data_IF_652094689592
#
_entry.id   IF_652094689592
#
_cell.length_a   1.000
_cell.length_b   1.000
_cell.length_c   1.000
_cell.angle_alpha   90.00
_cell.angle_beta   90.00
_cell.angle_gamma   90.00
#
_symmetry.space_group_name_H-M   'P 1'
#
loop_
_entity.id
_entity.type
_entity.pdbx_description
1 polymer ?
#
# COMPACT_ATOMS: atom_id res chain seq x y z
N UNK A 1 16.58 2.28 21.34
CA UNK A 1 17.74 1.61 21.66
C UNK A 1 17.12 0.43 20.28
N UNK A 2 18.18 0.82 19.60
CA UNK A 2 18.44 -0.08 18.40
C UNK A 2 18.33 -2.43 18.97
N UNK A 3 17.09 -3.07 18.76
CA UNK A 3 17.46 -4.04 19.76
C UNK A 3 18.46 -5.01 18.65
N UNK A 4 19.08 -6.38 18.98
CA UNK A 4 20.39 -6.68 18.87
C UNK A 4 19.47 -7.69 18.23
N UNK A 5 19.88 -8.34 16.68
CA UNK A 5 19.22 -10.19 16.56
C UNK A 5 18.88 -10.88 17.46
N UNK A 6 19.19 -11.35 18.52
CA UNK A 6 19.07 -12.33 19.29
C UNK A 6 17.64 -11.56 19.97
N UNK A 7 17.97 -10.61 20.18
CA UNK A 7 16.18 -9.65 20.81
C UNK A 7 15.02 -10.13 19.90
N UNK A 8 15.68 -9.86 18.59
CA UNK A 8 13.87 -9.52 17.60
C UNK A 8 13.80 -11.02 17.35
N UNK A 9 14.86 -12.43 17.59
CA UNK A 9 14.53 -13.45 17.81
C UNK A 9 13.32 -14.23 18.64
N UNK A 10 13.60 -13.41 19.60
CA UNK A 10 12.40 -13.73 20.87
C UNK A 10 11.18 -13.13 20.56
N UNK A 11 10.50 -12.66 19.46
CA UNK A 11 9.62 -12.77 18.82
C UNK A 11 8.98 -13.69 17.60
N UNK A 12 9.74 -14.36 17.51
CA UNK A 12 9.48 -15.59 16.17
C UNK A 12 9.39 -16.97 16.73
N UNK A 13 8.45 -17.74 16.29
CA UNK A 13 7.82 -18.47 16.49
C UNK A 13 7.61 -19.45 15.55
N UNK A 14 8.68 -20.92 15.17
CA UNK A 14 7.99 -21.83 14.13
C UNK A 14 6.66 -22.48 14.59
N UNK A 15 5.59 -22.26 13.68
CA UNK A 15 4.37 -22.58 13.84
C UNK A 15 3.93 -23.95 13.00
N UNK A 16 4.92 -24.19 11.69
CA UNK A 16 4.86 -25.35 11.38
C UNK A 16 6.50 -25.18 9.68
N UNK A 17 6.17 -25.96 9.26
CA UNK A 17 7.24 -26.12 8.58
C UNK A 17 8.03 -24.92 7.86
N UNK A 18 7.14 -24.57 7.29
CA UNK A 18 6.80 -22.94 6.33
C UNK A 18 6.04 -22.16 7.08
N UNK A 19 5.92 -21.99 8.26
CA UNK A 19 4.84 -20.62 8.77
C UNK A 19 5.68 -20.93 10.45
N UNK A 20 5.16 -18.88 10.33
CA UNK A 20 5.92 -18.05 11.63
C UNK A 20 5.06 -17.50 11.68
N UNK A 21 5.33 -17.34 13.23
CA UNK A 21 4.65 -16.32 14.53
C UNK A 21 5.43 -14.85 14.28
N UNK A 22 5.00 -14.04 14.34
CA UNK A 22 5.56 -13.08 14.95
C UNK A 22 5.00 -12.46 16.34
N UNK A 23 5.07 -12.28 17.37
CA UNK A 23 4.72 -12.00 18.21
C UNK A 23 4.01 -10.40 18.74
N UNK A 24 3.27 -10.25 19.30
CA UNK A 24 3.04 -8.71 20.02
C UNK A 24 4.40 -8.17 20.49
N UNK A 25 4.73 -6.81 20.03
CA UNK A 25 5.86 -5.80 20.50
C UNK A 25 7.15 -6.27 19.76
N UNK A 26 7.00 -6.74 18.48
CA UNK A 26 8.01 -6.94 17.30
C UNK A 26 8.20 -6.15 17.09
N UNK A 27 7.06 -4.99 17.09
CA UNK A 27 7.58 -3.43 16.45
C UNK A 27 6.86 -2.62 17.16
N UNK A 28 7.01 -1.43 17.46
CA UNK A 28 5.97 -0.47 18.29
C UNK A 28 4.45 -0.40 17.58
N UNK A 29 3.99 -0.17 18.71
CA UNK A 29 2.45 -0.57 18.51
C UNK A 29 1.81 -1.35 17.96
N UNK A 30 2.82 -2.44 17.91
CA UNK A 30 1.69 -4.06 17.17
C UNK A 30 1.16 -4.53 18.30
N UNK A 31 -0.25 -4.91 17.90
CA UNK A 31 -1.39 -4.96 19.09
C UNK A 31 -1.66 -6.53 18.52
N UNK A 32 -1.15 -6.53 16.91
CA UNK A 32 -1.71 -8.35 16.81
C UNK A 32 -0.31 -8.89 16.50
N UNK A 33 -0.30 -10.11 16.76
CA UNK A 33 0.28 -11.29 16.10
C UNK A 33 -0.06 -11.10 14.62
N UNK A 34 1.59 -11.21 13.88
CA UNK A 34 2.14 -11.31 12.61
C UNK A 34 1.78 -12.74 12.74
N UNK A 35 1.77 -13.47 11.18
CA UNK A 35 1.96 -14.56 10.46
C UNK A 35 2.80 -14.63 8.96
N UNK A 36 3.73 -15.39 8.97
CA UNK A 36 4.22 -15.11 7.59
C UNK A 36 4.20 -17.08 7.34
N UNK A 37 4.40 -17.06 5.80
CA UNK A 37 4.75 -18.29 5.16
C UNK A 37 5.92 -18.18 4.55
N UNK A 38 6.99 -19.41 3.87
CA UNK A 38 8.35 -19.44 3.44
C UNK A 38 8.63 -20.78 3.38
N UNK A 39 9.21 -20.92 2.17
CA UNK A 39 9.82 -22.06 1.82
C UNK A 39 11.35 -22.10 2.09
N UNK A 40 11.92 -23.47 2.50
CA UNK A 40 13.56 -22.80 2.98
C UNK A 40 14.27 -21.99 2.89
N UNK A 41 14.23 -21.88 1.24
CA UNK A 41 15.38 -20.29 0.71
C UNK A 41 14.90 -19.56 1.19
N UNK A 42 14.00 -18.84 0.85
CA UNK A 42 13.54 -17.80 1.49
C UNK A 42 13.39 -17.69 3.09
N UNK A 43 13.29 -18.63 3.93
CA UNK A 43 13.18 -18.46 5.17
C UNK A 43 14.90 -17.90 5.67
N UNK A 44 15.48 -18.56 5.01
CA UNK A 44 16.88 -17.91 4.97
C UNK A 44 17.34 -16.74 5.37
N UNK A 45 16.78 -16.18 3.49
CA UNK A 45 16.95 -14.76 3.27
C UNK A 45 16.49 -13.71 4.29
N UNK A 46 15.07 -14.18 4.55
CA UNK A 46 14.44 -12.98 5.59
C UNK A 46 15.18 -13.62 7.17
N UNK A 47 15.55 -14.18 7.71
CA UNK A 47 16.53 -14.21 8.91
C UNK A 47 17.63 -13.70 8.66
N UNK A 48 18.94 -13.40 7.67
CA UNK A 48 19.44 -12.46 7.06
C UNK A 48 19.16 -11.40 6.99
N UNK A 49 18.04 -10.45 6.19
CA UNK A 49 17.62 -9.71 6.08
C UNK A 49 17.57 -9.08 7.38
N UNK A 50 16.87 -9.68 8.41
CA UNK A 50 16.36 -9.02 9.61
C UNK A 50 18.13 -9.11 10.89
N UNK A 51 18.94 -10.25 10.26
CA UNK A 51 19.99 -9.64 11.26
C UNK A 51 20.69 -8.35 10.63
N UNK A 52 21.27 -8.72 9.42
CA UNK A 52 21.81 -7.51 8.60
C UNK A 52 20.84 -5.94 9.04
N UNK A 53 19.86 -5.99 9.66
CA UNK A 53 19.29 -4.89 10.30
C UNK A 53 19.46 -4.44 11.08
N UNK A 54 19.87 -5.68 12.07
CA UNK A 54 20.42 -5.40 13.72
C UNK A 54 21.57 -4.59 14.40
N UNK A 55 22.46 -4.74 12.56
CA UNK A 55 24.13 -4.87 12.42
C UNK A 55 24.52 -2.86 12.73
N UNK A 56 23.59 -2.70 12.83
CA UNK A 56 23.99 -1.31 13.01
C UNK A 56 24.73 -0.56 11.74
N UNK A 57 25.31 -0.47 10.54
CA UNK A 57 25.77 -0.01 9.50
C UNK A 57 24.68 0.81 8.64
N UNK A 58 24.50 1.74 8.61
CA UNK A 58 23.60 2.25 7.66
C UNK A 58 23.94 2.43 6.16
N UNK A 59 23.41 1.66 4.86
CA UNK A 59 23.72 1.90 4.19
C UNK A 59 22.27 1.13 3.19
N UNK A 60 21.37 2.20 3.04
CA UNK A 60 20.12 2.42 2.10
C UNK A 60 19.26 1.17 2.69
N UNK A 61 18.46 1.77 3.05
CA UNK A 61 16.80 1.82 2.45
C UNK A 61 15.74 0.59 2.19
N UNK A 62 16.16 -0.39 3.24
CA UNK A 62 14.73 -1.31 3.23
C UNK A 62 14.44 -2.00 4.76
N UNK A 63 13.07 -1.94 4.96
CA UNK A 63 13.07 -2.25 6.43
C UNK A 63 12.81 -3.62 6.32
N UNK A 64 13.34 -4.74 7.29
CA UNK A 64 13.28 -5.67 6.67
C UNK A 64 11.97 -6.50 6.77
N UNK A 65 11.56 -7.59 6.18
CA UNK A 65 10.52 -7.99 5.49
C UNK A 65 9.53 -8.14 6.64
N UNK A 66 10.11 -8.81 8.07
CA UNK A 66 9.23 -9.12 9.03
C UNK A 66 8.83 -8.35 9.75
N UNK A 67 10.12 -6.59 9.54
CA UNK A 67 9.09 -5.66 10.31
C UNK A 67 8.41 -5.01 9.65
N UNK A 68 8.21 -5.12 8.37
CA UNK A 68 7.26 -4.81 7.90
C UNK A 68 5.59 -5.11 8.22
N UNK A 69 5.83 -6.84 7.95
CA UNK A 69 4.61 -7.36 8.68
C UNK A 69 3.92 -6.66 10.19
N UNK A 70 5.17 -6.40 11.06
CA UNK A 70 5.23 -5.94 12.10
C UNK A 70 4.10 -4.46 11.98
N UNK A 71 4.77 -3.76 11.14
CA UNK A 71 4.05 -2.20 11.26
C UNK A 71 2.87 -2.34 10.65
N UNK A 72 2.25 -3.54 9.51
CA UNK A 72 0.72 -3.45 9.00
C UNK A 72 0.09 -4.02 10.53
N UNK A 73 0.61 -4.70 11.59
CA UNK A 73 -0.25 -5.39 12.73
C UNK A 73 -0.13 -4.01 13.51
N UNK A 74 0.22 -2.96 13.53
CA UNK A 74 0.59 -1.38 14.24
C UNK A 74 -0.25 -1.27 13.43
N UNK A 75 -1.32 -0.93 12.29
CA UNK A 75 -2.23 0.27 11.91
C UNK A 75 -3.39 0.21 12.59
N UNK A 76 -4.28 1.15 12.04
CA UNK A 76 -5.33 2.01 13.32
C UNK A 76 -6.43 1.15 12.99
N UNK A 77 -6.21 0.38 12.14
CA UNK A 77 -7.54 -0.46 12.29
C UNK A 77 -8.01 -1.29 13.37
N UNK A 78 -7.39 -1.74 14.25
CA UNK A 78 -7.85 -1.96 15.93
C UNK A 78 -8.23 -1.05 17.03
N UNK A 79 -7.42 0.11 17.03
CA UNK A 79 -8.07 1.74 17.67
C UNK A 79 -9.58 1.90 17.11
N UNK A 80 -9.44 1.75 15.45
CA UNK A 80 -10.91 1.79 14.86
C UNK A 80 -11.65 1.08 15.61
N UNK A 81 -11.53 -0.30 16.23
CA UNK A 81 -13.00 -1.16 16.99
C UNK A 81 -12.57 -1.32 18.26
N UNK A 82 -11.89 -0.43 18.69
CA UNK A 82 -12.08 0.00 19.63
C UNK A 82 -12.30 1.23 20.21
N UNK A 83 -12.35 1.96 19.88
CA UNK A 83 -12.92 3.29 20.07
C UNK A 83 -14.06 3.80 19.33
N UNK A 84 -14.71 3.11 18.38
CA UNK A 84 -15.65 3.33 17.62
C UNK A 84 -16.05 4.95 17.16
N UNK A 85 -17.10 5.34 17.66
CA UNK A 85 -17.47 6.63 16.87
C UNK A 85 -16.52 8.06 17.26
N UNK A 86 -16.02 7.28 18.53
CA UNK A 86 -15.12 8.32 19.19
C UNK A 86 -13.45 8.56 18.13
N UNK A 87 -12.95 7.29 17.71
CA UNK A 87 -12.33 6.93 16.39
C UNK A 87 -12.92 8.10 14.93
N UNK A 88 -13.75 7.90 14.73
CA UNK A 88 -14.51 8.72 13.46
C UNK A 88 -14.00 9.86 14.08
N UNK A 89 -14.87 10.82 15.16
CA UNK A 89 -14.81 12.07 15.35
C UNK A 89 -13.22 12.64 15.47
N UNK A 90 -12.34 11.88 16.39
CA UNK A 90 -11.15 11.98 15.80
C UNK A 90 -10.33 12.41 14.59
N UNK A 91 -10.49 11.60 13.71
CA UNK A 91 -9.60 11.59 12.42
C UNK A 91 -10.44 12.48 11.72
N UNK A 92 -11.69 12.81 12.06
CA UNK A 92 -12.64 14.18 11.06
C UNK A 92 -14.03 13.17 10.57
N UNK A 93 -13.97 12.44 10.48
CA UNK A 93 -15.30 11.43 9.61
C UNK A 93 -16.80 11.58 10.39
N UNK A 94 -16.62 12.28 11.12
CA UNK A 94 -18.02 12.36 12.06
C UNK A 94 -18.79 13.23 12.30
N UNK A 95 -19.31 13.98 12.60
CA UNK A 95 -19.78 15.29 13.42
C UNK A 95 -20.26 14.69 14.80
N UNK A 96 -19.93 15.92 16.02
CA UNK A 96 -20.08 14.91 17.65
C UNK A 96 -21.86 14.97 17.41
N UNK A 97 -23.00 15.23 16.86
CA UNK A 97 -24.36 14.70 16.72
C UNK A 97 -24.04 13.37 16.45
N UNK A 98 -23.39 12.95 15.61
CA UNK A 98 -23.27 11.55 15.05
C UNK A 98 -23.45 10.21 16.32
N UNK A 99 -22.45 10.69 17.19
CA UNK A 99 -22.61 10.45 18.21
C UNK A 99 -24.14 9.84 19.12
N UNK A 100 -24.38 10.67 19.10
CA UNK A 100 -26.03 10.94 20.11
C UNK A 100 -26.91 10.25 19.23
N UNK A 101 -26.66 9.43 17.98
CA UNK A 101 -27.44 8.63 17.20
C UNK A 101 -27.07 7.49 16.87
N UNK A 102 -25.53 7.29 17.25
CA UNK A 102 -25.23 5.90 17.79
C UNK A 102 -26.35 5.03 18.40
N UNK A 103 -26.36 3.93 18.39
CA UNK A 103 -26.32 2.72 19.52
C UNK A 103 -25.18 2.61 20.81
N UNK A 104 -25.57 2.98 21.29
CA UNK A 104 -24.50 2.82 22.30
C UNK A 104 -23.53 3.62 22.50
N UNK A 105 -23.73 4.79 21.97
CA UNK A 105 -22.32 6.13 21.93
C UNK A 105 -21.59 5.42 20.74
N UNK A 106 -21.96 4.79 19.86
CA UNK A 106 -20.95 4.67 18.74
C UNK A 106 -19.79 3.01 19.37
N UNK A 107 -19.67 2.91 20.69
CA UNK A 107 -18.98 1.76 21.05
C UNK A 107 -19.59 1.60 22.49
N UNK A 108 -19.87 0.27 22.75
CA UNK A 108 -19.82 -0.56 23.96
C UNK A 108 -18.37 -0.26 24.63
N UNK A 109 -18.25 0.41 25.77
CA UNK A 109 -17.32 0.08 26.53
C UNK A 109 -16.91 -1.28 26.92
N UNK A 110 -17.52 -2.17 27.13
CA UNK A 110 -17.45 -3.35 27.61
C UNK A 110 -17.18 -4.45 26.62
N UNK A 111 -16.93 -3.78 25.14
CA UNK A 111 -16.59 -4.59 23.71
C UNK A 111 -14.98 -5.00 23.86
N UNK A 112 -15.20 -6.33 23.54
CA UNK A 112 -13.22 -6.71 23.47
C UNK A 112 -13.29 -7.04 22.22
N UNK A 113 -12.08 -5.96 21.60
CA UNK A 113 -11.65 -6.38 20.23
C UNK A 113 -11.26 -7.87 19.62
N UNK A 114 -10.66 -8.54 20.74
CA UNK A 114 -10.05 -9.37 20.39
C UNK A 114 -11.16 -10.51 20.04
N UNK A 115 -12.37 -10.69 20.41
CA UNK A 115 -13.49 -11.42 19.95
C UNK A 115 -14.18 -11.16 18.39
N UNK A 116 -13.53 -9.94 18.00
CA UNK A 116 -13.85 -9.65 16.44
C UNK A 116 -12.77 -11.16 15.90
N UNK A 117 -13.59 -11.62 15.55
CA UNK A 117 -12.79 -12.33 14.58
C UNK A 117 -12.06 -12.19 12.72
N UNK A 118 -10.87 -12.70 12.45
CA UNK A 118 -9.60 -12.06 11.61
C UNK A 118 -10.34 -11.97 10.60
N UNK A 119 -11.27 -13.09 10.00
CA UNK A 119 -12.40 -12.62 8.86
C UNK A 119 -13.47 -11.67 8.74
N UNK A 120 -13.88 -10.76 9.77
CA UNK A 120 -14.76 -10.33 10.31
C UNK A 120 -14.02 -8.59 10.27
N UNK A 121 -12.57 -8.63 10.85
CA UNK A 121 -11.31 -7.80 10.61
C UNK A 121 -11.75 -7.27 8.98
N UNK A 122 -10.82 -8.39 8.65
CA UNK A 122 -10.60 -8.25 6.78
C UNK A 122 -11.74 -7.42 5.92
N UNK A 123 -13.00 -8.28 6.28
CA UNK A 123 -14.06 -7.54 5.66
C UNK A 123 -14.61 -6.17 6.55
N UNK A 124 -13.95 -5.55 7.46
CA UNK A 124 -14.49 -4.61 7.88
C UNK A 124 -13.29 -3.55 7.60
N UNK A 125 -12.34 -3.86 7.41
CA UNK A 125 -10.95 -2.68 7.13
C UNK A 125 -11.78 -1.86 6.20
N UNK A 126 -11.62 -2.51 4.37
CA UNK A 126 -12.13 -1.89 3.39
C UNK A 126 -13.58 -1.01 3.70
N UNK A 127 -14.23 -1.15 4.53
CA UNK A 127 -15.38 -0.18 5.31
C UNK A 127 -15.64 0.56 5.84
N UNK A 128 -14.17 0.92 6.37
CA UNK A 128 -13.94 2.08 7.05
C UNK A 128 -12.91 2.94 6.37
N UNK A 129 -12.22 2.42 6.18
CA UNK A 129 -11.00 3.70 4.19
C UNK A 129 -11.64 3.43 3.24
N UNK A 130 -12.66 2.52 2.64
CA UNK A 130 -12.47 1.86 1.39
C UNK A 130 -12.06 1.17 0.87
N UNK A 131 -12.07 0.43 -0.15
CA UNK A 131 -11.54 -0.55 -0.65
C UNK A 131 -9.94 0.30 -1.40
N UNK A 132 -9.05 -0.18 -1.33
CA UNK A 132 -7.74 0.21 -2.22
C UNK A 132 -8.22 -0.06 -3.64
N UNK A 133 -7.15 1.01 -4.06
CA UNK A 133 -7.25 1.12 -5.54
C UNK A 133 -6.46 1.38 -6.44
N UNK A 134 -5.62 0.37 -7.37
CA UNK A 134 -3.86 0.99 -7.42
C UNK A 134 -4.03 1.47 -9.10
N UNK A 135 -3.58 3.07 -9.06
CA UNK A 135 -4.19 3.36 -10.24
C UNK A 135 -2.42 3.53 -10.98
N UNK A 136 -1.85 2.49 -11.93
CA UNK A 136 -1.02 2.64 -12.76
C UNK A 136 -0.71 4.06 -13.47
N UNK A 137 0.32 4.77 -13.33
CA UNK A 137 1.24 6.27 -13.93
C UNK A 137 1.89 5.37 -15.47
N UNK A 138 2.79 5.55 -15.87
CA UNK A 138 3.80 5.44 -17.03
C UNK A 138 5.12 4.81 -16.30
N UNK A 139 5.97 4.77 -17.32
CA UNK A 139 6.88 4.49 -16.66
C UNK A 139 8.30 5.95 -15.99
N UNK A 140 7.39 7.43 -16.61
CA UNK A 140 8.27 8.44 -16.10
C UNK A 140 7.11 8.92 -15.54
N UNK A 141 5.87 8.40 -15.10
CA UNK A 141 4.93 9.58 -14.49
C UNK A 141 4.39 8.81 -13.04
N UNK A 142 3.71 9.76 -12.30
CA UNK A 142 3.34 9.18 -11.10
C UNK A 142 2.44 7.88 -10.98
N UNK A 143 2.22 7.25 -9.91
CA UNK A 143 1.07 6.35 -9.35
C UNK A 143 0.17 6.45 -8.12
N UNK A 144 -1.14 6.08 -8.46
CA UNK A 144 -1.77 6.47 -7.34
C UNK A 144 -2.45 5.27 -6.78
N UNK A 145 -2.72 5.55 -5.50
CA UNK A 145 -3.57 4.54 -4.28
C UNK A 145 -4.75 5.70 -4.63
N UNK A 146 -5.80 4.62 -4.32
CA UNK A 146 -7.20 5.38 -4.25
C UNK A 146 -8.03 4.57 -3.29
N UNK A 147 -9.08 4.65 -2.74
CA UNK A 147 -9.70 4.32 -2.20
C UNK A 147 -11.53 4.47 -2.64
N UNK A 148 -12.25 3.40 -2.87
CA UNK A 148 -13.39 3.23 -3.24
C UNK A 148 -14.25 3.96 -2.41
N UNK A 149 -15.43 4.55 -2.67
CA UNK A 149 -16.41 5.28 -2.24
C UNK A 149 -18.04 4.50 -2.16
N UNK A 150 -19.18 4.99 -1.02
CA UNK A 150 -20.15 4.63 -1.61
C UNK A 150 -20.76 5.07 -2.69
N UNK A 151 -20.57 6.15 -2.77
CA UNK A 151 -20.68 6.67 -4.30
C UNK A 151 -21.06 5.90 -5.31
N UNK A 152 -19.31 5.56 -5.17
CA UNK A 152 -18.80 4.60 -6.94
C UNK A 152 -19.52 3.53 -6.66
N UNK A 153 -19.99 2.77 -5.25
CA UNK A 153 -20.74 1.91 -5.42
C UNK A 153 -22.36 1.79 -6.31
N UNK A 154 -22.89 3.02 -5.92
CA UNK A 154 -23.95 3.65 -5.93
C UNK A 154 -24.02 3.85 -7.81
N UNK A 155 -23.31 4.85 -8.09
CA UNK A 155 -23.52 5.08 -9.50
C UNK A 155 -22.26 4.56 -10.78
N UNK A 156 -21.10 3.59 -10.52
CA UNK A 156 -20.70 3.17 -11.37
C UNK A 156 -20.73 1.56 -10.55
N UNK A 157 -21.21 1.16 -10.06
CA UNK A 157 -21.34 -0.59 -9.69
C UNK A 157 -19.87 -1.05 -9.17
N UNK A 158 -19.32 0.17 -8.32
CA UNK A 158 -18.43 0.18 -7.75
C UNK A 158 -17.07 -0.16 -8.49
N UNK A 159 -16.61 0.78 -9.39
CA UNK A 159 -15.62 0.49 -10.65
C UNK A 159 -15.55 2.10 -10.79
N UNK A 160 -13.73 2.19 -10.82
CA UNK A 160 -13.36 3.14 -11.32
C UNK A 160 -11.99 3.02 -12.37
N UNK A 161 -11.26 4.06 -12.34
CA UNK A 161 -10.20 3.99 -13.78
C UNK A 161 -9.44 2.78 -12.73
N UNK A 162 -8.39 2.75 -14.17
CA UNK A 162 -7.31 1.17 -13.51
C UNK A 162 -5.74 1.70 -14.09
N UNK A 163 -6.10 3.29 -15.01
CA UNK A 163 -4.42 3.98 -15.16
C UNK A 163 -4.82 4.86 -16.26
N UNK A 164 -3.61 5.76 -16.33
CA UNK A 164 -3.93 6.77 -17.41
C UNK A 164 -4.43 6.86 -18.84
N UNK A 165 -4.17 5.21 -19.07
CA UNK A 165 -4.61 5.23 -21.14
C UNK A 165 -4.11 5.48 -21.89
N UNK A 166 -4.11 4.71 -23.05
CA UNK A 166 -3.13 5.76 -24.44
C UNK A 166 -3.49 6.62 -24.93
N UNK A 167 -2.80 7.78 -25.20
CA UNK A 167 -2.89 8.68 -25.69
C UNK A 167 -2.54 8.58 -27.00
N UNK A 168 -1.60 8.23 -27.33
CA UNK A 168 -1.36 7.81 -28.67
C UNK A 168 -1.43 5.77 -28.78
N UNK A 169 -1.40 5.66 -30.36
CA UNK A 169 -1.21 3.84 -30.92
C UNK A 169 0.15 3.72 -30.79
N UNK A 170 0.40 2.33 -30.84
CA UNK A 170 1.96 1.78 -30.25
C UNK A 170 2.73 1.81 -31.40
N UNK A 171 2.05 1.95 -32.61
CA UNK A 171 2.60 2.04 -34.53
C UNK A 171 3.10 3.84 -34.18
N UNK A 172 1.92 4.91 -33.68
CA UNK A 172 2.43 6.53 -33.80
C UNK A 172 3.33 6.73 -32.86
N UNK A 173 3.39 5.94 -31.64
CA UNK A 173 4.58 6.08 -30.33
C UNK A 173 6.05 5.82 -31.32
N UNK A 174 6.15 4.70 -31.66
CA UNK A 174 7.21 3.65 -32.42
C UNK A 174 7.53 5.13 -33.74
N UNK A 175 6.87 5.77 -34.26
CA UNK A 175 7.17 6.45 -35.44
C UNK A 175 7.64 7.90 -34.86
N UNK A 176 7.15 8.23 -33.79
CA UNK A 176 7.26 9.90 -33.15
C UNK A 176 8.07 9.87 -32.41
N UNK A 177 8.74 9.18 -31.21
CA UNK A 177 10.04 9.17 -30.07
C UNK A 177 10.58 8.19 -30.40
N UNK A 178 11.75 8.97 -30.13
CA UNK A 178 13.32 8.49 -30.17
C UNK A 178 13.81 7.15 -29.38
N UNK A 179 14.13 6.59 -28.91
CA UNK A 179 14.59 5.58 -27.66
C UNK A 179 15.26 6.21 -27.09
N UNK A 180 16.50 7.18 -27.74
CA UNK A 180 17.65 7.64 -26.62
C UNK A 180 16.95 8.92 -25.83
N UNK A 181 15.99 9.80 -26.66
CA UNK A 181 15.37 11.34 -25.71
C UNK A 181 14.86 10.68 -24.70
N UNK A 182 13.69 9.54 -24.59
CA UNK A 182 12.97 8.78 -23.97
C UNK A 182 13.83 8.19 -22.73
N UNK A 183 15.19 7.97 -22.63
CA UNK A 183 16.21 7.39 -21.77
C UNK A 183 16.65 8.65 -21.21
N UNK A 184 17.56 9.72 -21.72
CA UNK A 184 17.76 11.20 -21.40
C UNK A 184 16.26 11.89 -20.66
N UNK A 185 15.38 11.96 -21.18
CA UNK A 185 14.36 12.28 -20.02
C UNK A 185 14.16 11.57 -18.54
N UNK A 186 13.98 10.27 -18.72
CA UNK A 186 13.93 9.71 -17.76
C UNK A 186 15.01 9.85 -16.52
N UNK A 187 16.19 9.99 -17.09
CA UNK A 187 17.55 10.12 -16.37
C UNK A 187 17.37 11.64 -15.68
N UNK A 188 16.97 11.90 -16.48
CA UNK A 188 16.85 14.15 -16.32
C UNK A 188 15.81 14.07 -14.87
N UNK A 189 14.96 13.37 -14.88
CA UNK A 189 13.81 13.03 -13.55
C UNK A 189 14.46 12.27 -12.73
N UNK A 190 15.46 11.89 -12.44
CA UNK A 190 16.45 11.05 -11.90
C UNK A 190 15.69 9.31 -11.53
N UNK A 191 15.23 8.89 -12.87
CA UNK A 191 14.44 7.50 -12.86
C UNK A 191 15.18 6.76 -13.26
N UNK A 192 15.66 5.94 -12.93
CA UNK A 192 16.78 4.72 -13.25
C UNK A 192 15.75 3.47 -14.43
N UNK A 193 16.29 3.42 -15.56
CA UNK A 193 15.47 2.32 -16.46
C UNK A 193 16.16 1.54 -16.54
N UNK A 194 15.82 0.07 -16.90
CA UNK A 194 15.77 -1.15 -17.37
C UNK A 194 14.98 -2.04 -18.31
N UNK A 195 15.75 -2.18 -19.37
CA UNK A 195 14.25 -2.62 -20.51
C UNK A 195 15.05 -3.67 -21.55
N UNK A 196 14.28 -4.65 -21.62
CA UNK A 196 14.57 -5.95 -22.88
C UNK A 196 14.77 -5.40 -23.99
N UNK A 197 14.09 -4.29 -24.57
CA UNK A 197 14.16 -4.11 -26.35
C UNK A 197 13.79 -2.39 -26.05
N UNK A 198 14.74 -1.87 -26.99
CA UNK A 198 14.07 -0.43 -27.27
C UNK A 198 13.11 -0.04 -27.73
N UNK A 199 12.25 -1.07 -28.47
CA UNK A 199 11.09 -0.67 -29.28
C UNK A 199 9.67 -0.55 -28.01
N UNK A 200 10.10 -1.57 -27.22
CA UNK A 200 9.52 -1.26 -25.85
C UNK A 200 8.84 0.01 -24.81
N UNK A 201 10.53 0.61 -25.22
CA UNK A 201 10.81 2.18 -24.53
C UNK A 201 9.53 3.01 -25.40
N UNK A 202 9.85 3.01 -26.04
CA UNK A 202 9.33 3.71 -27.53
C UNK A 202 7.57 3.82 -27.59
N UNK A 203 7.27 2.60 -27.26
CA UNK A 203 5.50 2.22 -27.27
C UNK A 203 5.05 2.47 -25.71
N UNK A 204 6.01 2.49 -24.82
CA UNK A 204 5.41 2.69 -23.53
C UNK A 204 5.66 4.11 -22.84
N UNK A 205 6.68 4.89 -23.38
CA UNK A 205 6.78 6.13 -22.69
C UNK A 205 5.92 7.39 -22.00
N UNK A 206 6.27 7.95 -21.56
CA UNK A 206 4.93 9.16 -20.71
C UNK A 206 4.34 9.39 -21.67
N UNK A 207 4.52 10.07 -23.07
CA UNK A 207 4.05 10.77 -23.75
C UNK A 207 2.93 10.03 -24.48
N UNK A 208 2.96 8.31 -24.34
CA UNK A 208 2.27 7.74 -25.35
C UNK A 208 0.98 7.90 -24.34
N UNK A 209 0.99 7.75 -23.41
CA UNK A 209 -0.23 7.94 -22.28
C UNK A 209 -0.82 9.70 -22.02
N UNK A 210 -2.02 9.51 -21.94
CA UNK A 210 -2.68 10.28 -21.23
C UNK A 210 -2.17 10.40 -19.70
N UNK A 211 -2.36 12.18 -18.93
CA UNK A 211 -2.25 12.62 -17.51
C UNK A 211 -2.86 11.81 -16.93
N UNK A 212 -1.98 10.57 -16.07
CA UNK A 212 -2.46 10.09 -14.49
C UNK A 212 -3.12 10.67 -14.06
N UNK A 213 -3.20 11.72 -13.73
CA UNK A 213 -3.37 13.29 -12.80
C UNK A 213 -4.84 13.70 -12.97
N UNK A 214 -4.91 13.89 -14.27
CA UNK A 214 -6.37 14.27 -14.55
C UNK A 214 -7.39 13.11 -15.21
N UNK A 215 -6.72 11.79 -15.13
CA UNK A 215 -7.85 10.67 -14.81
C UNK A 215 -8.35 10.71 -13.67
N UNK A 216 -7.44 10.64 -12.83
CA UNK A 216 -7.70 10.39 -11.00
C UNK A 216 -8.32 11.66 -10.30
N UNK A 217 -8.12 12.83 -11.00
CA UNK A 217 -8.93 14.15 -10.36
C UNK A 217 -10.10 13.48 -11.12
N UNK A 218 -10.26 13.79 -11.92
CA UNK A 218 -11.78 13.28 -12.77
C UNK A 218 -12.43 12.07 -12.12
N UNK A 219 -11.99 11.12 -11.21
CA UNK A 219 -12.66 10.04 -10.87
C UNK A 219 -12.49 10.21 -9.14
N UNK A 220 -11.89 11.32 -8.66
CA UNK A 220 -11.67 12.07 -7.36
C UNK A 220 -13.43 12.80 -6.83
N UNK A 221 -13.31 14.23 -8.24
CA UNK A 221 -13.80 15.21 -8.02
C UNK A 221 -15.27 14.83 -8.45
N UNK A 222 -15.51 13.70 -9.34
CA UNK A 222 -16.59 13.05 -9.51
C UNK A 222 -17.31 12.17 -7.90
N UNK A 223 -16.56 11.59 -7.34
CA UNK A 223 -17.22 11.33 -5.87
C UNK A 223 -17.11 9.44 -6.04
N UNK A 224 -16.03 8.99 -6.92
CA UNK A 224 -16.35 7.29 -7.16
C UNK A 224 -15.24 6.68 -6.76
N UNK A 225 -13.98 7.60 -6.45
CA UNK A 225 -13.00 7.32 -5.73
C UNK A 225 -12.52 8.64 -4.97
N UNK A 226 -11.27 8.05 -3.66
CA UNK A 226 -10.57 8.86 -3.02
C UNK A 226 -9.03 9.09 -3.23
N UNK A 227 -8.84 10.06 -3.40
CA UNK A 227 -7.01 10.22 -3.05
C UNK A 227 -6.17 9.89 -2.11
N UNK A 228 -5.37 8.90 -2.05
CA UNK A 228 -5.00 8.26 -0.83
C UNK A 228 -3.39 8.87 -0.86
N UNK A 229 -2.88 8.07 -1.78
CA UNK A 229 -1.45 8.42 -1.76
C UNK A 229 -1.00 8.48 -2.96
N UNK A 230 0.49 9.48 -3.61
CA UNK A 230 0.15 9.57 -4.72
C UNK A 230 2.11 9.03 -4.90
N UNK A 231 2.55 8.22 -5.48
CA UNK A 231 3.70 7.72 -5.36
C UNK A 231 4.71 8.38 -6.65
N UNK A 232 6.15 8.03 -6.58
CA UNK A 232 7.05 8.71 -7.66
C UNK A 232 7.69 7.59 -8.06
N UNK A 233 8.05 7.54 -9.26
CA UNK A 233 9.24 6.21 -9.56
C UNK A 233 10.49 6.93 -9.49
N UNK A 234 11.01 5.81 -8.87
CA UNK A 234 12.62 6.01 -9.22
C UNK A 234 13.15 5.08 -9.73
N UNK A 235 12.86 3.54 -10.39
CA UNK A 235 13.22 2.42 -10.89
C UNK A 235 11.81 1.73 -11.60
N UNK A 236 12.58 1.85 -13.30
CA UNK A 236 11.40 0.80 -13.86
C UNK A 236 12.10 -0.47 -14.43
N UNK A 237 11.85 -1.45 -13.91
CA UNK A 237 12.04 -2.94 -15.07
C UNK A 237 11.05 -2.94 -15.95
N UNK A 238 11.45 -3.14 -17.56
CA UNK A 238 10.73 -3.87 -18.07
C UNK A 238 10.56 -4.86 -19.43
N UNK A 239 10.64 -5.90 -18.99
CA UNK A 239 10.31 -7.14 -19.75
C UNK A 239 9.49 -7.02 -21.04
#
# INVERSE_FOLDING_TARGET
>A
MSRSYNDELQYLDKIHQNCWRIRKGFVPNMQVEGVFYVNDPLEKLMFEELRNACRGGGFGGFLPAMKQIGNVAALPGIEALEMGVDWSLREGYAWAEDKEHCEEYGRMLQADPNKVSSKAKKRGLPQLTGQPVLIGGTMGTCSYVLTGTEQGMTETFGTTCHGAGRALSRAKSRRNLDFQDVLDKLADMGIAIRVASPKLVMEEAPESYKNVTDVVNTCHDAGISKKAIKLRPIAVIKG
#
